data_IF_497444002688
#
_entry.id   IF_497444002688
#
_cell.length_a   1.000
_cell.length_b   1.000
_cell.length_c   1.000
_cell.angle_alpha   90.00
_cell.angle_beta   90.00
_cell.angle_gamma   90.00
#
_symmetry.space_group_name_H-M   'P 1'
#
loop_
_entity.id
_entity.type
_entity.pdbx_description
1 polymer ?
#
# COMPACT_ATOMS: atom_id res chain seq x y z
N UNK A 1 -31.83 14.68 3.03
CA UNK A 1 -31.35 14.08 1.88
C UNK A 1 -29.76 14.58 1.93
N UNK A 2 -28.54 13.59 2.84
CA UNK A 2 -27.71 14.31 2.49
C UNK A 2 -26.68 13.98 1.27
N UNK A 3 -25.94 15.17 0.93
CA UNK A 3 -25.35 14.88 -0.61
C UNK A 3 -24.27 15.06 -0.50
N UNK A 4 -22.79 13.58 -0.62
CA UNK A 4 -21.83 13.84 -0.29
C UNK A 4 -21.29 13.97 -1.47
N UNK A 5 -20.01 14.81 -1.59
CA UNK A 5 -19.66 15.67 -3.37
C UNK A 5 -17.68 15.80 -2.74
N UNK A 6 -17.14 15.01 -1.37
CA UNK A 6 -16.20 15.03 -1.17
C UNK A 6 -15.43 13.91 -1.83
N UNK A 7 -15.60 13.04 -2.54
CA UNK A 7 -15.25 11.30 -2.72
C UNK A 7 -13.87 11.79 -3.08
N UNK A 8 -13.11 12.67 -3.39
CA UNK A 8 -11.77 12.73 -3.59
C UNK A 8 -10.74 12.66 -2.52
N UNK A 9 -11.53 13.29 -1.43
CA UNK A 9 -11.08 12.78 -0.11
C UNK A 9 -11.08 11.85 0.95
N UNK A 10 -12.45 10.83 0.64
CA UNK A 10 -12.96 9.35 1.09
C UNK A 10 -14.27 9.28 0.27
N UNK A 11 -14.01 8.12 0.11
CA UNK A 11 -15.24 6.98 -0.11
C UNK A 11 -16.22 6.43 0.98
N UNK A 12 -16.85 6.57 1.02
CA UNK A 12 -17.82 5.24 1.67
C UNK A 12 -17.93 3.70 1.18
N UNK A 13 -17.25 2.89 2.12
CA UNK A 13 -17.05 2.18 1.58
C UNK A 13 -18.65 1.16 0.86
N UNK A 14 -18.42 0.51 0.18
CA UNK A 14 -19.27 -0.45 -0.14
C UNK A 14 -19.64 -1.97 1.28
N UNK A 15 -20.76 -2.22 1.32
CA UNK A 15 -21.72 -2.86 2.47
C UNK A 15 -21.23 -4.50 2.33
N UNK A 16 -20.46 -4.95 1.09
CA UNK A 16 -19.65 -6.23 1.23
C UNK A 16 -18.25 -6.02 1.96
N UNK A 17 -17.54 -4.62 1.50
CA UNK A 17 -16.50 -4.53 2.17
C UNK A 17 -16.51 -4.19 3.59
N UNK A 18 -17.82 -3.41 4.41
CA UNK A 18 -17.60 -3.23 5.56
C UNK A 18 -17.73 -4.52 6.27
N UNK A 19 -18.93 -5.28 5.76
CA UNK A 19 -18.73 -7.13 5.96
C UNK A 19 -17.63 -7.60 6.17
N UNK A 20 -16.84 -7.43 5.11
CA UNK A 20 -15.81 -8.28 5.60
C UNK A 20 -14.60 -7.54 6.75
N UNK A 21 -14.72 -6.42 6.76
CA UNK A 21 -13.93 -5.77 7.51
C UNK A 21 -14.62 -6.16 9.02
N UNK A 22 -15.61 -6.73 9.37
CA UNK A 22 -16.55 -6.87 10.49
C UNK A 22 -15.42 -7.81 11.19
N UNK A 23 -15.90 -8.89 9.47
CA UNK A 23 -15.43 -10.17 9.71
C UNK A 23 -14.19 -10.58 10.15
N UNK A 24 -12.85 -9.44 9.51
CA UNK A 24 -11.96 -9.57 9.86
C UNK A 24 -11.44 -9.18 11.48
N UNK A 25 -12.06 -8.25 11.84
CA UNK A 25 -11.53 -7.41 13.46
C UNK A 25 -12.40 -8.63 14.16
N UNK A 26 -13.45 -9.67 13.97
CA UNK A 26 -14.31 -10.34 15.21
C UNK A 26 -13.81 -11.98 15.01
N UNK A 27 -13.31 -12.54 13.33
CA UNK A 27 -13.15 -13.58 13.70
C UNK A 27 -11.78 -13.99 13.09
N UNK A 28 -11.58 -13.52 12.12
CA UNK A 28 -10.23 -13.57 11.82
C UNK A 28 -8.75 -12.30 12.17
N UNK A 29 -9.20 -12.19 13.74
CA UNK A 29 -8.38 -11.25 14.35
C UNK A 29 -7.05 -11.59 14.73
N UNK A 30 -6.89 -12.62 14.43
CA UNK A 30 -5.51 -13.51 14.95
C UNK A 30 -4.25 -13.20 13.98
N UNK A 31 -2.99 -13.38 14.90
CA UNK A 31 -1.76 -12.86 14.45
C UNK A 31 -1.57 -13.98 13.47
N UNK A 32 -0.82 -13.76 12.02
CA UNK A 32 -0.67 -14.32 10.80
C UNK A 32 0.38 -15.45 11.42
N UNK A 33 1.21 -14.56 12.12
CA UNK A 33 2.73 -15.35 12.35
C UNK A 33 2.83 -16.05 13.17
N UNK A 34 1.40 -16.09 13.74
CA UNK A 34 1.57 -17.48 14.90
C UNK A 34 1.36 -18.65 14.39
N UNK A 35 1.83 -19.60 14.98
CA UNK A 35 2.02 -21.01 14.93
C UNK A 35 0.82 -21.81 15.72
N UNK A 36 -0.32 -21.21 16.44
CA UNK A 36 -1.33 -21.78 16.65
C UNK A 36 -2.22 -21.55 15.36
N UNK A 37 -3.56 -22.57 15.30
CA UNK A 37 -4.43 -22.84 14.45
C UNK A 37 -4.94 -21.36 13.56
N UNK A 38 -5.31 -20.57 14.85
CA UNK A 38 -6.07 -19.51 14.09
C UNK A 38 -4.89 -18.60 13.35
N UNK A 39 -3.39 -18.22 13.95
CA UNK A 39 -3.21 -17.87 13.16
C UNK A 39 -2.68 -18.29 11.86
N UNK A 40 -2.47 -19.83 11.30
CA UNK A 40 -2.26 -20.24 9.81
C UNK A 40 -3.66 -19.95 9.11
N UNK A 41 -4.50 -20.22 9.69
CA UNK A 41 -5.93 -19.79 9.34
C UNK A 41 -5.81 -18.39 8.77
N UNK A 42 -5.42 -17.57 9.20
CA UNK A 42 -5.68 -16.20 8.89
C UNK A 42 -4.48 -16.20 8.29
N UNK A 43 -3.18 -16.89 8.31
CA UNK A 43 -2.23 -16.54 7.47
C UNK A 43 -2.98 -16.78 5.63
N UNK A 44 -3.11 -18.12 5.46
CA UNK A 44 -3.93 -18.71 4.47
C UNK A 44 -4.90 -17.46 3.62
N UNK A 45 -5.88 -17.55 4.88
CA UNK A 45 -6.27 -15.86 3.96
C UNK A 45 -6.06 -14.88 3.36
N UNK A 46 -5.25 -14.17 4.26
CA UNK A 46 -4.23 -13.31 3.52
C UNK A 46 -3.60 -14.03 2.29
N UNK A 47 -2.96 -14.84 1.91
CA UNK A 47 -2.04 -15.64 0.87
C UNK A 47 -3.31 -15.67 0.27
N UNK A 48 -4.53 -15.93 -0.24
CA UNK A 48 -5.73 -16.28 -0.97
C UNK A 48 -5.95 -14.92 -1.37
N UNK A 49 -6.06 -13.83 -0.77
CA UNK A 49 -6.40 -12.69 -0.94
C UNK A 49 -4.93 -11.49 -1.70
N UNK A 50 -3.38 -11.99 -1.27
CA UNK A 50 -2.95 -11.43 -2.21
C UNK A 50 -2.83 -12.12 -3.45
N UNK A 51 -3.22 -13.88 -3.65
CA UNK A 51 -3.23 -14.35 -5.45
C UNK A 51 -4.41 -13.59 -5.69
N UNK A 52 -5.42 -13.07 -5.43
CA UNK A 52 -6.40 -12.42 -6.42
C UNK A 52 -6.07 -11.45 -6.53
N UNK A 53 -5.99 -10.32 -5.73
CA UNK A 53 -5.15 -9.12 -6.22
C UNK A 53 -4.14 -9.05 -7.44
N UNK A 54 -3.09 -10.07 -6.89
CA UNK A 54 -2.04 -10.36 -8.34
C UNK A 54 -2.35 -10.71 -9.81
N UNK A 55 -3.93 -11.09 -9.80
CA UNK A 55 -4.62 -11.64 -11.00
C UNK A 55 -5.30 -10.38 -11.52
N UNK A 56 -5.52 -9.47 -10.49
CA UNK A 56 -6.16 -8.34 -11.28
C UNK A 56 -5.24 -7.63 -11.69
N UNK A 57 -4.38 -7.61 -11.81
CA UNK A 57 -2.96 -7.23 -11.89
C UNK A 57 -2.34 -7.58 -12.80
N UNK A 58 -2.22 -8.54 -13.27
CA UNK A 58 -1.65 -9.19 -14.39
C UNK A 58 -0.19 -9.46 -13.19
N UNK A 59 0.20 -9.55 -12.28
CA UNK A 59 1.35 -9.74 -11.58
C UNK A 59 1.45 -11.29 -10.55
N UNK A 60 2.58 -10.97 -9.97
CA UNK A 60 2.76 -12.59 -9.41
C UNK A 60 2.25 -12.07 -7.45
N UNK A 61 1.70 -12.99 -6.68
CA UNK A 61 1.72 -12.98 -5.33
C UNK A 61 2.18 -12.54 -4.71
N UNK A 62 3.70 -12.78 -4.81
CA UNK A 62 5.23 -12.45 -4.30
C UNK A 62 5.41 -10.51 -4.46
N UNK A 63 4.36 -10.27 -5.70
CA UNK A 63 4.85 -8.78 -6.39
C UNK A 63 3.51 -7.87 -5.37
N UNK A 64 2.73 -8.73 -4.32
CA UNK A 64 1.87 -7.09 -3.96
C UNK A 64 2.20 -7.70 -2.33
N UNK A 65 2.67 -6.09 -2.06
CA UNK A 65 2.84 -5.49 -0.55
C UNK A 65 2.02 -5.08 0.14
N UNK A 66 1.53 -5.69 0.60
CA UNK A 66 0.26 -4.51 2.10
C UNK A 66 0.81 -3.26 2.78
N UNK A 67 0.76 -2.52 2.81
CA UNK A 67 1.02 -0.97 3.39
C UNK A 67 -0.03 -0.55 4.07
N UNK A 68 0.25 0.61 5.42
CA UNK A 68 -0.94 1.02 6.22
C UNK A 68 -1.07 2.28 5.43
N UNK A 69 -0.77 2.21 4.05
CA UNK A 69 -1.77 3.41 3.74
C UNK A 69 -0.75 4.26 1.98
N UNK A 70 -1.06 5.03 1.55
CA UNK A 70 -0.82 5.34 0.26
C UNK A 70 0.53 5.92 0.47
N UNK A 71 1.02 6.56 1.98
CA UNK A 71 2.16 7.54 1.85
C UNK A 71 3.32 6.52 2.59
N UNK A 72 3.09 5.18 2.93
CA UNK A 72 3.84 3.98 3.06
C UNK A 72 3.83 3.52 1.96
N UNK A 73 3.52 3.29 0.77
CA UNK A 73 3.82 2.90 0.17
C UNK A 73 4.59 4.02 -1.43
N UNK A 74 4.05 5.10 -1.20
CA UNK A 74 4.48 6.04 -2.18
C UNK A 74 6.39 6.08 -1.48
N UNK A 75 7.03 6.09 -0.27
CA UNK A 75 7.78 6.56 0.47
C UNK A 75 8.39 4.90 -0.08
N UNK A 76 8.13 3.76 0.08
CA UNK A 76 8.48 2.49 -0.09
C UNK A 76 9.20 2.44 -1.57
N UNK A 77 8.53 2.85 -2.65
CA UNK A 77 8.87 3.44 -3.79
C UNK A 77 10.04 4.43 -4.37
N UNK A 78 9.09 4.95 -3.95
CA UNK A 78 10.21 6.47 -4.26
C UNK A 78 11.74 6.11 -3.71
N UNK A 79 11.71 5.77 -2.69
CA UNK A 79 13.33 5.56 -2.00
C UNK A 79 13.96 4.29 -2.62
N UNK A 80 12.92 2.55 -2.87
CA UNK A 80 13.21 2.11 -3.29
C UNK A 80 14.10 2.08 -4.74
N UNK A 81 12.91 2.34 -5.38
CA UNK A 81 13.66 3.30 -6.63
C UNK A 81 14.87 3.87 -6.64
N UNK A 82 15.18 4.81 -6.19
CA UNK A 82 15.84 5.92 -6.11
C UNK A 82 17.73 5.22 -5.38
N UNK A 83 16.98 4.28 -4.49
CA UNK A 83 18.00 3.30 -4.01
C UNK A 83 18.66 2.23 -5.10
N UNK A 84 17.85 1.95 -5.35
CA UNK A 84 18.60 0.63 -7.15
C UNK A 84 19.44 1.61 -7.83
N UNK A 85 18.54 2.48 -7.94
CA UNK A 85 19.32 3.30 -9.21
C UNK A 85 20.12 4.21 -9.32
N UNK A 86 20.67 4.97 -7.63
CA UNK A 86 21.82 5.73 -7.15
C UNK A 86 23.20 5.85 -8.32
N UNK A 87 22.89 4.42 -8.66
CA UNK A 87 24.96 5.00 -9.26
C UNK A 87 24.80 4.93 -10.77
N UNK A 88 23.27 4.87 -11.50
CA UNK A 88 23.33 5.12 -12.75
C UNK A 88 22.43 6.06 -13.13
N UNK A 89 21.55 6.62 -11.84
CA UNK A 89 20.78 8.04 -12.27
C UNK A 89 20.26 8.59 -11.17
N UNK A 90 20.22 9.84 -10.92
CA UNK A 90 20.55 10.73 -10.30
C UNK A 90 19.25 11.71 -9.80
N UNK A 91 18.32 12.12 -11.17
CA UNK A 91 17.49 12.69 -10.84
C UNK A 91 16.27 12.35 -10.87
N UNK A 92 14.81 12.83 -10.19
CA UNK A 92 13.48 12.48 -9.92
C UNK A 92 13.44 13.58 -10.41
N UNK A 93 11.94 13.16 -11.63
CA UNK A 93 11.25 14.36 -12.46
C UNK A 93 9.39 13.88 -11.76
N UNK A 94 9.27 15.24 -11.24
CA UNK A 94 7.84 15.51 -10.20
C UNK A 94 6.90 16.27 -10.58
N UNK A 95 5.93 16.81 -10.42
CA UNK A 95 5.13 17.67 -10.50
C UNK A 95 4.82 18.76 -9.39
N UNK A 96 4.54 19.74 -9.27
CA UNK A 96 4.17 20.47 -7.99
C UNK A 96 3.01 20.50 -7.71
N UNK A 97 1.94 19.59 -8.02
CA UNK A 97 1.04 19.57 -7.90
C UNK A 97 0.76 18.02 -7.33
N UNK A 98 1.67 17.75 -6.79
CA UNK A 98 1.65 16.31 -6.03
C UNK A 98 1.04 16.28 -4.65
N UNK A 99 1.05 15.12 -4.59
CA UNK A 99 0.16 14.78 -2.70
C UNK A 99 1.28 14.76 -1.83
N UNK A 100 1.50 15.70 -1.10
CA UNK A 100 2.52 15.55 0.21
C UNK A 100 3.20 14.41 0.35
N UNK A 101 2.69 12.59 0.51
CA UNK A 101 3.25 11.60 0.32
C UNK A 101 4.16 11.24 -0.63
N UNK A 102 4.07 12.37 -1.65
CA UNK A 102 4.68 12.06 -2.93
C UNK A 102 6.22 12.72 -2.52
N UNK A 103 5.60 14.61 -2.69
CA UNK A 103 6.73 15.09 -2.45
C UNK A 103 7.42 15.33 -0.93
N UNK A 104 7.14 14.76 -0.28
CA UNK A 104 7.87 14.73 1.01
C UNK A 104 9.30 13.90 0.81
N UNK A 105 8.35 12.71 0.20
CA UNK A 105 9.15 11.68 -0.04
C UNK A 105 10.77 11.98 -0.70
N UNK A 106 10.76 12.37 -1.49
CA UNK A 106 11.92 12.85 -2.06
C UNK A 106 12.62 13.84 -1.82
N UNK A 107 12.04 14.59 -1.03
CA UNK A 107 12.65 16.23 -0.34
C UNK A 107 13.86 16.01 0.44
N UNK A 108 13.52 14.66 1.14
CA UNK A 108 14.57 13.52 2.45
C UNK A 108 15.66 12.91 1.26
N UNK A 109 15.84 12.50 0.46
CA UNK A 109 16.70 11.64 -0.46
C UNK A 109 17.65 12.89 -0.71
N UNK A 110 18.81 12.59 0.32
CA UNK A 110 20.48 12.95 -0.12
C UNK A 110 20.97 12.02 -1.74
N UNK A 111 20.44 12.77 -2.27
CA UNK A 111 20.41 12.27 -4.01
C UNK A 111 21.62 13.29 -4.15
N UNK A 112 23.11 12.72 -4.49
CA UNK A 112 24.16 13.79 -5.21
C UNK A 112 23.99 14.78 -6.33
N UNK A 113 22.96 16.05 -5.86
CA UNK A 113 22.74 17.01 -6.42
C UNK A 113 24.41 17.57 -7.14
N UNK A 114 24.93 17.15 -7.76
CA UNK A 114 25.95 17.82 -8.95
C UNK A 114 25.11 18.85 -9.44
N UNK A 115 25.07 19.98 -8.78
CA UNK A 115 24.44 21.45 -9.52
C UNK A 115 25.33 21.53 -10.48
#
# INVERSE_FOLDING_TARGET
MDIYLDNSATTKPYEEVIQKMIYALSIDYANPSSLHKKGIEVEKNIKAIRQEIAKTLGAKDKEIYFTSGGTESNNTIIRGVANLYKKRKNHIISTEIEHPSVSVSYTHLTLPTNI
#
